data_IF_371504065846
#
_entry.id   IF_371504065846
#
_cell.length_a   1.000
_cell.length_b   1.000
_cell.length_c   1.000
_cell.angle_alpha   90.00
_cell.angle_beta   90.00
_cell.angle_gamma   90.00
#
_symmetry.space_group_name_H-M   'P 1'
#
loop_
_entity.id
_entity.type
_entity.pdbx_description
1 polymer ?
#
# COMPACT_ATOMS: atom_id res chain seq x y z
N UNK A 1 -14.97 17.89 12.08
CA UNK A 1 -13.61 17.19 11.11
C UNK A 1 -12.35 18.20 11.13
N UNK A 2 -11.08 17.77 11.62
CA UNK A 2 -9.95 18.75 11.02
C UNK A 2 -9.59 18.88 10.12
N UNK A 3 -9.37 20.27 9.47
CA UNK A 3 -9.08 20.60 8.20
C UNK A 3 -7.80 19.86 7.60
N UNK A 4 -7.42 19.00 8.06
CA UNK A 4 -6.59 18.08 8.06
C UNK A 4 -6.61 16.48 7.69
N UNK A 5 -7.84 16.37 8.01
CA UNK A 5 -8.39 14.46 7.98
C UNK A 5 -8.72 14.28 6.39
N UNK A 6 -8.44 13.35 6.26
CA UNK A 6 -8.67 12.19 4.70
C UNK A 6 -9.58 11.46 5.47
N UNK A 7 -10.55 11.55 4.90
CA UNK A 7 -11.56 10.00 4.74
C UNK A 7 -11.21 8.74 4.09
N UNK A 8 -11.85 7.88 4.68
CA UNK A 8 -11.15 6.40 4.05
C UNK A 8 -11.36 6.53 2.79
N UNK A 9 -13.06 7.03 1.89
CA UNK A 9 -13.50 6.66 0.55
C UNK A 9 -12.77 7.81 -0.62
N UNK A 10 -11.90 8.75 0.43
CA UNK A 10 -11.41 9.52 -0.66
C UNK A 10 -10.24 9.09 -0.92
N UNK A 11 -9.34 8.08 -0.32
CA UNK A 11 -7.76 7.19 -1.44
C UNK A 11 -8.45 6.75 -2.28
N UNK A 12 -10.11 6.25 -2.58
CA UNK A 12 -10.42 5.67 -3.58
C UNK A 12 -10.00 6.26 -5.17
N UNK A 13 -9.64 7.73 -4.98
CA UNK A 13 -9.40 8.14 -6.06
C UNK A 13 -7.69 8.34 -6.56
N UNK A 14 -6.94 7.96 -5.89
CA UNK A 14 -5.64 7.45 -6.28
C UNK A 14 -5.52 6.58 -7.13
N UNK A 15 -4.35 6.69 -7.95
CA UNK A 15 -4.40 5.83 -9.16
C UNK A 15 -3.47 3.95 -8.63
N UNK A 16 -3.04 3.44 -9.26
CA UNK A 16 -2.31 2.25 -9.31
C UNK A 16 -1.00 2.64 -8.58
N UNK A 17 0.03 3.70 -8.98
CA UNK A 17 0.88 4.16 -9.08
C UNK A 17 1.27 5.55 -7.57
N UNK A 18 0.02 5.97 -7.42
CA UNK A 18 -0.13 6.74 -5.89
C UNK A 18 -0.27 5.59 -4.83
N UNK A 19 -0.97 4.54 -5.27
CA UNK A 19 -1.20 3.84 -3.89
C UNK A 19 0.01 3.41 -3.66
N UNK A 20 0.65 2.72 -4.60
CA UNK A 20 2.44 2.06 -4.83
C UNK A 20 3.16 3.22 -4.04
N UNK A 21 2.92 4.74 -4.52
CA UNK A 21 3.79 6.16 -3.64
C UNK A 21 3.20 6.03 -1.99
N UNK A 22 1.95 5.92 -2.13
CA UNK A 22 1.86 5.73 -0.57
C UNK A 22 2.06 5.42 -0.17
N UNK A 23 2.08 3.89 0.00
CA UNK A 23 2.79 2.53 0.86
C UNK A 23 4.22 2.89 1.03
N UNK A 24 4.57 3.24 0.27
CA UNK A 24 6.17 3.85 -0.45
C UNK A 24 6.96 4.67 1.12
N UNK A 25 5.82 6.16 0.88
CA UNK A 25 5.81 7.04 1.53
C UNK A 25 5.98 6.65 3.15
N UNK A 26 4.59 6.00 3.79
CA UNK A 26 4.23 4.93 4.95
C UNK A 26 5.46 4.62 5.54
N UNK A 27 5.98 3.47 4.86
CA UNK A 27 7.24 2.37 5.05
C UNK A 27 8.62 3.74 5.08
N UNK A 28 8.61 4.60 4.80
CA UNK A 28 9.58 5.62 4.72
C UNK A 28 9.61 6.07 6.15
N UNK A 29 8.66 6.61 5.80
CA UNK A 29 7.91 6.95 7.59
C UNK A 29 7.82 6.45 8.45
N UNK A 30 7.28 5.22 8.78
CA UNK A 30 7.70 4.17 10.03
C UNK A 30 8.82 4.10 10.07
N UNK A 31 9.93 3.67 9.33
CA UNK A 31 11.17 3.33 9.23
C UNK A 31 12.07 4.51 10.34
N UNK A 32 11.77 5.41 9.68
CA UNK A 32 12.57 6.83 10.13
C UNK A 32 11.80 7.37 11.28
N UNK A 33 10.49 7.45 11.40
CA UNK A 33 10.22 7.33 13.31
C UNK A 33 10.61 6.41 14.14
N UNK A 34 11.48 5.13 14.03
CA UNK A 34 12.02 4.25 14.75
C UNK A 34 13.34 4.57 14.24
N UNK A 35 14.17 5.29 14.22
CA UNK A 35 15.37 5.54 13.72
C UNK A 35 16.33 5.18 12.73
N UNK A 36 15.73 4.55 11.63
CA UNK A 36 16.47 3.56 10.40
C UNK A 36 16.41 4.54 9.46
N UNK A 37 17.30 4.42 8.54
CA UNK A 37 17.10 5.15 7.37
C UNK A 37 16.34 5.23 6.26
N UNK A 38 15.51 6.07 5.73
CA UNK A 38 13.91 5.85 4.51
C UNK A 38 14.75 4.74 3.60
N UNK A 39 16.22 5.26 3.35
CA UNK A 39 16.87 4.27 2.21
C UNK A 39 17.02 2.74 2.22
N UNK A 40 16.15 2.28 3.51
CA UNK A 40 15.83 0.63 3.16
C UNK A 40 14.74 0.35 3.11
N UNK A 41 14.04 1.17 2.15
CA UNK A 41 12.90 0.89 1.64
C UNK A 41 12.70 1.22 -0.18
N UNK A 42 12.80 0.17 -0.88
CA UNK A 42 13.15 0.32 -2.26
C UNK A 42 11.39 0.17 -2.67
N UNK A 43 11.60 1.33 -3.93
CA UNK A 43 9.60 1.07 -4.87
C UNK A 43 10.11 1.45 -5.88
N UNK A 44 9.38 1.08 -7.04
CA UNK A 44 9.52 1.44 -8.15
C UNK A 44 8.60 2.14 -8.99
N UNK A 45 9.38 3.59 -9.59
CA UNK A 45 8.52 3.50 -10.98
C UNK A 45 9.17 3.09 -12.25
N UNK A 46 10.66 2.46 -11.72
CA UNK A 46 11.00 1.47 -13.30
C UNK A 46 12.12 0.40 -12.62
N UNK A 47 11.46 -0.23 -11.97
CA UNK A 47 12.10 -1.48 -11.33
C UNK A 47 11.46 -2.90 -11.97
N UNK A 48 11.09 -2.84 -13.07
CA UNK A 48 11.01 -3.88 -14.01
C UNK A 48 12.21 -5.11 -13.83
N UNK A 49 11.79 -6.14 -12.81
CA UNK A 49 12.81 -6.88 -12.66
C UNK A 49 12.28 -8.10 -13.30
N UNK A 50 12.96 -8.88 -14.20
CA UNK A 50 12.32 -9.98 -14.94
C UNK A 50 11.33 -11.22 -14.41
N UNK A 51 11.33 -11.42 -13.08
CA UNK A 51 10.79 -12.28 -12.13
C UNK A 51 9.34 -12.12 -11.08
N UNK A 52 9.17 -11.04 -11.34
CA UNK A 52 8.02 -11.05 -10.83
C UNK A 52 7.71 -10.12 -10.00
N UNK A 53 7.90 -8.54 -10.23
CA UNK A 53 7.75 -7.29 -9.81
C UNK A 53 7.70 -7.26 -8.52
N UNK A 54 7.86 -6.46 -7.63
CA UNK A 54 8.00 -5.83 -6.33
C UNK A 54 7.67 -4.78 -6.55
N UNK A 55 6.03 -4.28 -5.57
CA UNK A 55 5.91 -2.98 -5.76
C UNK A 55 6.62 -1.99 -4.74
N UNK A 56 6.56 -3.05 -3.52
CA UNK A 56 7.76 -2.08 -2.49
C UNK A 56 8.50 -3.22 -1.44
N UNK A 57 9.46 -2.81 -1.45
CA UNK A 57 10.44 -4.01 -0.36
C UNK A 57 10.88 -2.90 0.73
N UNK A 58 11.04 -3.48 2.21
CA UNK A 58 11.65 -2.50 2.96
C UNK A 58 12.73 -3.94 3.58
N UNK A 59 14.08 -3.29 3.71
CA UNK A 59 15.01 -4.19 3.90
C UNK A 59 15.69 -3.47 5.57
N UNK A 60 15.03 -3.78 6.89
CA UNK A 60 16.29 -3.18 7.99
C UNK A 60 17.19 -3.62 7.81
N UNK A 61 18.19 -3.01 8.26
CA UNK A 61 19.67 -3.83 8.64
C UNK A 61 19.67 -3.99 10.05
N UNK A 62 18.28 -5.15 10.63
CA UNK A 62 18.15 -5.32 12.01
C UNK A 62 17.82 -7.15 11.95
N UNK A 63 17.78 -7.65 13.06
CA UNK A 63 17.56 -9.04 13.55
C UNK A 63 16.04 -8.94 13.80
N UNK A 64 15.53 -7.83 14.41
CA UNK A 64 14.01 -7.88 14.99
C UNK A 64 13.64 -6.34 15.01
N UNK A 65 12.68 -6.59 13.70
CA UNK A 65 11.91 -5.03 13.79
C UNK A 65 10.27 -5.45 14.51
N UNK A 66 9.75 -4.95 15.39
CA UNK A 66 8.46 -4.64 15.76
C UNK A 66 7.69 -3.11 16.27
N UNK A 67 7.78 -2.41 14.79
CA UNK A 67 7.27 -1.39 14.38
C UNK A 67 5.57 -1.07 13.81
N UNK A 68 5.04 -0.60 14.31
CA UNK A 68 3.59 -0.98 14.28
C UNK A 68 2.64 -1.14 13.50
N UNK A 69 3.38 -0.88 12.12
CA UNK A 69 2.90 -1.07 10.77
C UNK A 69 4.25 -2.43 9.90
N UNK A 70 5.23 -2.49 10.63
CA UNK A 70 6.01 -3.72 9.40
C UNK A 70 6.76 -4.13 10.68
N UNK A 71 6.43 -5.50 10.48
CA UNK A 71 6.56 -6.96 11.69
C UNK A 71 7.85 -7.04 11.48
N UNK A 72 8.15 -7.28 10.33
CA UNK A 72 9.60 -8.19 10.33
C UNK A 72 10.63 -7.16 9.37
N UNK A 73 11.78 -6.85 9.40
CA UNK A 73 12.74 -6.32 8.77
C UNK A 73 12.89 -6.21 7.34
N UNK A 74 12.53 -7.63 6.49
CA UNK A 74 12.18 -7.93 5.29
C UNK A 74 10.72 -7.87 4.95
N UNK A 75 10.54 -6.91 4.73
CA UNK A 75 8.79 -6.74 4.65
C UNK A 75 8.26 -6.16 2.97
N UNK A 76 8.20 -7.31 2.15
CA UNK A 76 7.33 -7.02 0.82
C UNK A 76 5.82 -6.36 0.93
N UNK A 77 5.25 -5.09 0.62
CA UNK A 77 3.98 -5.22 0.46
C UNK A 77 3.70 -5.39 -1.26
N UNK A 78 2.41 -6.43 -1.41
CA UNK A 78 1.74 -5.80 -2.44
C UNK A 78 1.00 -5.09 -2.70
N UNK A 79 0.63 -4.00 -3.62
CA UNK A 79 -0.29 -2.85 -3.77
C UNK A 79 -1.47 -3.46 -4.70
N UNK A 80 -2.56 -3.79 -4.40
CA UNK A 80 -4.10 -3.69 -5.25
C UNK A 80 -4.54 -2.57 -5.15
N UNK A 81 -5.26 -1.64 -6.20
CA UNK A 81 -6.12 -0.72 -6.06
C UNK A 81 -7.39 -1.28 -6.14
N UNK A 82 -7.60 -2.32 -6.93
CA UNK A 82 -9.14 -3.24 -6.95
C UNK A 82 -9.27 -3.84 -5.63
N UNK A 83 -10.52 -4.35 -5.49
CA UNK A 83 -11.38 -5.79 -4.24
C UNK A 83 -10.24 -6.91 -4.85
N UNK A 84 -9.79 -6.96 -3.79
CA UNK A 84 -8.83 -8.97 -3.92
C UNK A 84 -9.38 -10.06 -3.08
N UNK A 85 -10.75 -10.78 -3.66
CA UNK A 85 -11.28 -11.50 -3.49
C UNK A 85 -10.69 -12.61 -3.29
N UNK A 86 -11.23 -13.84 -2.65
CA UNK A 86 -10.25 -15.31 -2.20
C UNK A 86 -9.48 -15.62 -3.51
N UNK A 87 -10.04 -15.37 -4.39
CA UNK A 87 -9.55 -16.33 -5.94
C UNK A 87 -8.04 -15.56 -6.50
N UNK A 88 -8.49 -14.23 -6.30
CA UNK A 88 -7.53 -12.93 -6.52
C UNK A 88 -6.38 -12.95 -5.74
N UNK A 89 -6.56 -13.51 -4.55
CA UNK A 89 -5.31 -13.46 -3.64
C UNK A 89 -4.28 -14.59 -4.15
N UNK A 90 -5.27 -15.74 -4.29
CA UNK A 90 -4.75 -17.03 -4.65
C UNK A 90 -4.03 -17.46 -5.98
N UNK A 91 -4.33 -16.47 -6.76
CA UNK A 91 -3.89 -16.26 -8.14
C UNK A 91 -2.73 -15.15 -7.96
N UNK A 92 -2.45 -14.22 -7.21
CA UNK A 92 -1.77 -12.84 -6.77
C UNK A 92 -0.47 -14.06 -6.57
N UNK A 93 -0.49 -14.89 -5.33
CA UNK A 93 0.70 -15.37 -4.93
C UNK A 93 0.59 -16.42 -5.53
N UNK A 94 0.46 -17.35 -6.35
CA UNK A 94 1.31 -17.89 -7.51
C UNK A 94 0.22 -18.66 -8.25
N UNK A 95 0.33 -19.07 -9.64
CA UNK A 95 0.59 -19.01 -10.74
C UNK A 95 -0.81 -21.04 -10.45
N UNK A 96 -1.66 -21.29 -9.61
CA UNK A 96 -2.59 -21.96 -9.31
C UNK A 96 -1.92 -23.52 -8.90
N UNK A 97 -0.50 -23.30 -9.28
CA UNK A 97 0.48 -24.80 -9.32
C UNK A 97 1.09 -24.38 -8.22
N UNK A 98 1.86 -23.44 -8.25
CA UNK A 98 3.09 -23.30 -7.17
C UNK A 98 2.97 -22.01 -7.28
N UNK A 99 3.65 -21.71 -6.02
CA UNK A 99 3.78 -20.39 -4.86
C UNK A 99 5.08 -19.47 -5.75
N UNK A 100 4.70 -18.37 -5.42
CA UNK A 100 5.42 -17.32 -6.49
C UNK A 100 7.08 -17.79 -5.52
N UNK A 101 8.16 -17.52 -6.34
CA UNK A 101 9.18 -17.80 -6.01
C UNK A 101 9.51 -16.33 -4.55
N UNK A 102 9.26 -15.15 -4.92
CA UNK A 102 9.52 -14.17 -4.35
C UNK A 102 8.95 -14.55 -2.75
N UNK A 103 8.10 -14.89 -2.62
CA UNK A 103 7.10 -15.15 -1.39
C UNK A 103 7.55 -16.54 -0.70
N UNK A 104 8.21 -17.45 -1.42
CA UNK A 104 9.13 -18.71 -1.23
C UNK A 104 10.30 -17.99 -0.40
N UNK A 105 10.89 -16.89 -1.03
CA UNK A 105 12.09 -16.49 -0.66
C UNK A 105 12.26 -15.65 0.59
N UNK A 106 10.80 -15.16 0.75
CA UNK A 106 10.46 -14.27 1.77
C UNK A 106 10.34 -15.51 3.17
N UNK A 107 9.93 -16.69 3.15
CA UNK A 107 9.97 -17.46 3.97
C UNK A 107 11.09 -17.71 4.13
N UNK A 108 12.19 -18.10 3.58
CA UNK A 108 13.37 -18.40 3.89
C UNK A 108 14.05 -17.36 4.75
N UNK A 109 13.67 -16.19 4.21
CA UNK A 109 13.86 -14.88 5.10
C UNK A 109 13.50 -14.28 6.49
N UNK A 110 12.84 -15.13 6.81
CA UNK A 110 11.59 -14.91 7.72
C UNK A 110 10.85 -14.10 7.86
N UNK A 111 10.80 -13.38 6.44
CA UNK A 111 10.06 -11.80 6.26
C UNK A 111 8.88 -12.22 6.52
N UNK A 112 8.04 -10.46 5.77
CA UNK A 112 7.25 -10.87 5.59
C UNK A 112 6.39 -10.73 4.59
N UNK A 113 5.05 -11.09 4.36
CA UNK A 113 4.39 -10.57 2.64
C UNK A 113 3.43 -9.98 2.92
N UNK A 114 2.87 -8.82 2.75
CA UNK A 114 1.77 -7.66 2.76
C UNK A 114 0.92 -7.57 1.51
N UNK A 115 -0.55 -8.04 1.80
CA UNK A 115 -1.19 -7.18 0.69
C UNK A 115 -1.81 -6.19 0.82
N UNK A 116 -2.15 -5.12 0.34
CA UNK A 116 -2.33 -4.16 0.44
C UNK A 116 -3.49 -3.92 -0.64
N UNK A 117 -4.99 -3.66 -0.08
CA UNK A 117 -5.77 -3.67 -1.50
C UNK A 117 -6.94 -2.13 -0.74
N UNK A 118 -6.39 -1.47 -1.50
CA UNK A 118 -7.07 0.12 -1.63
C UNK A 118 -8.88 -0.26 -1.67
N UNK A 119 -9.44 -0.82 -2.79
CA UNK A 119 -10.63 -1.48 -2.37
C UNK A 119 -11.42 -2.05 -1.75
N UNK A 120 -10.82 -2.85 -1.17
CA UNK A 120 -11.38 -3.76 0.08
C UNK A 120 -11.80 -2.72 1.31
N UNK A 121 -12.25 -3.38 2.01
CA UNK A 121 -12.83 -2.15 3.16
C UNK A 121 -13.30 -3.41 4.48
N UNK A 122 -12.62 -4.43 4.41
CA UNK A 122 -13.37 -5.76 5.42
C UNK A 122 -13.88 -5.57 6.73
N UNK A 123 -14.85 -6.18 6.82
CA UNK A 123 -15.05 -6.87 8.04
C UNK A 123 -14.15 -7.44 8.76
N UNK A 124 -13.82 -7.49 9.81
CA UNK A 124 -13.08 -9.12 10.61
C UNK A 124 -13.13 -9.88 9.98
N UNK A 125 -14.35 -11.04 9.83
CA UNK A 125 -14.23 -11.71 8.96
C UNK A 125 -14.19 -11.97 7.62
N UNK A 126 -14.22 -10.70 6.83
CA UNK A 126 -14.01 -10.42 5.31
C UNK A 126 -12.05 -10.91 5.56
N UNK A 127 -11.39 -9.44 6.37
CA UNK A 127 -9.83 -9.95 6.48
C UNK A 127 -9.77 -11.27 7.11
N UNK A 128 -10.07 -12.16 7.86
CA UNK A 128 -9.87 -13.40 8.30
C UNK A 128 -9.97 -14.14 7.25
N UNK A 129 -10.96 -13.67 6.05
CA UNK A 129 -11.06 -14.97 4.93
C UNK A 129 -9.85 -14.68 4.26
N UNK A 130 -9.38 -13.62 4.22
CA UNK A 130 -7.88 -12.97 3.25
C UNK A 130 -7.22 -13.53 3.48
N UNK A 131 -6.70 -13.36 4.71
CA UNK A 131 -5.38 -14.03 5.62
C UNK A 131 -5.56 -15.43 5.23
N UNK A 132 -6.93 -16.18 5.69
CA UNK A 132 -6.78 -17.77 5.21
C UNK A 132 -6.78 -17.92 3.77
N UNK A 133 -6.95 -16.79 2.81
CA UNK A 133 -6.31 -17.46 1.17
C UNK A 133 -5.20 -17.46 1.21
N UNK A 134 -4.75 -15.96 2.04
CA UNK A 134 -2.95 -16.03 1.66
C UNK A 134 -2.36 -17.58 2.42
N UNK A 135 -2.61 -17.77 3.40
CA UNK A 135 -2.11 -19.00 4.49
C UNK A 135 -2.20 -20.67 3.69
N UNK A 136 -3.18 -20.26 3.08
CA UNK A 136 -4.28 -21.50 2.00
C UNK A 136 -3.11 -21.63 0.94
N UNK A 137 -2.76 -20.68 0.06
CA UNK A 137 -1.53 -20.57 -0.77
C UNK A 137 -0.60 -20.83 -0.49
N UNK A 138 0.56 -20.90 0.79
CA UNK A 138 1.76 -20.80 1.32
C UNK A 138 1.57 -22.34 1.83
N UNK A 139 0.44 -22.81 1.75
CA UNK A 139 0.38 -24.42 2.27
C UNK A 139 1.84 -25.41 2.21
N UNK A 140 1.99 -25.66 0.95
CA UNK A 140 3.30 -26.33 0.44
C UNK A 140 4.22 -26.24 0.78
N UNK A 141 4.55 -24.68 0.50
CA UNK A 141 5.72 -24.41 1.18
C UNK A 141 6.63 -24.77 2.18
N UNK A 142 8.49 -25.17 2.31
CA UNK A 142 8.49 -26.00 3.32
C UNK A 142 9.10 -24.66 4.80
N UNK A 143 8.96 -23.63 3.87
CA UNK A 143 9.33 -22.59 5.29
C UNK A 143 8.22 -21.72 5.66
N UNK A 144 7.00 -22.38 5.47
CA UNK A 144 5.93 -21.44 5.66
C UNK A 144 5.69 -21.28 7.41
N UNK A 145 5.75 -21.49 8.22
CA UNK A 145 6.21 -20.96 9.57
C UNK A 145 7.14 -19.88 9.62
N UNK A 146 7.62 -19.61 8.87
CA UNK A 146 8.46 -18.17 8.95
C UNK A 146 8.11 -17.43 8.28
N UNK A 147 7.59 -17.52 7.53
CA UNK A 147 6.34 -16.35 6.80
C UNK A 147 5.47 -15.54 7.91
N UNK A 148 5.62 -13.97 7.89
CA UNK A 148 4.66 -13.43 7.57
C UNK A 148 3.64 -12.92 7.02
N UNK A 149 2.74 -13.19 7.49
CA UNK A 149 1.28 -12.65 6.44
C UNK A 149 0.38 -11.99 6.81
N UNK A 150 -0.19 -10.74 6.44
CA UNK A 150 -0.75 -9.60 6.63
C UNK A 150 -1.77 -9.33 5.49
N UNK A 151 -2.78 -8.45 5.42
CA UNK A 151 -3.97 -7.67 4.72
C UNK A 151 -4.47 -6.55 4.87
N UNK A 152 -4.15 -6.01 4.38
CA UNK A 152 -4.13 -4.44 4.53
C UNK A 152 -4.89 -3.61 3.72
N UNK A 153 -5.77 -3.26 4.09
CA UNK A 153 -7.49 -3.11 3.53
C UNK A 153 -7.44 -1.26 3.63
N UNK A 154 -8.46 -0.59 3.07
CA UNK A 154 -8.30 1.36 3.29
C UNK A 154 -8.65 1.77 4.63
N UNK A 155 -8.99 0.67 5.88
CA UNK A 155 -9.68 1.09 6.94
C UNK A 155 -7.92 1.00 7.30
N UNK A 156 -7.27 -0.26 7.19
CA UNK A 156 -5.60 0.01 7.67
C UNK A 156 -4.95 0.73 7.03
N UNK A 157 -5.02 1.25 5.77
CA UNK A 157 -4.29 2.20 5.05
C UNK A 157 -4.50 3.84 5.89
N UNK A 158 -5.76 3.91 5.79
CA UNK A 158 -5.88 5.41 6.79
C UNK A 158 -5.11 5.45 7.94
N UNK A 159 -5.69 4.04 8.94
CA UNK A 159 -5.16 4.01 10.46
C UNK A 159 -3.05 4.69 10.21
N UNK A 160 -3.27 3.64 9.01
CA UNK A 160 -1.37 4.27 8.89
C UNK A 160 -1.32 5.67 8.63
N UNK A 161 -1.91 5.91 7.84
CA UNK A 161 -1.76 7.64 7.04
C UNK A 161 -1.69 8.54 8.10
N UNK A 162 -2.45 8.40 9.40
CA UNK A 162 -3.05 9.38 10.68
C UNK A 162 -1.57 9.37 11.50
N UNK A 163 -0.89 8.56 11.41
CA UNK A 163 0.19 8.82 12.06
C UNK A 163 1.47 9.08 11.65
N UNK A 164 1.61 9.45 10.10
CA UNK A 164 2.09 10.40 9.62
C UNK A 164 1.83 11.40 8.74
N UNK A 165 1.92 12.81 9.71
CA UNK A 165 0.71 13.96 8.99
C UNK A 165 1.86 14.78 7.72
N UNK A 166 3.47 14.55 7.72
CA UNK A 166 3.90 14.96 6.59
C UNK A 166 3.19 13.76 4.80
N UNK A 167 3.04 12.40 5.22
CA UNK A 167 2.83 11.50 4.40
C UNK A 167 0.94 11.85 3.67
N UNK A 168 0.42 12.25 5.23
CA UNK A 168 -1.17 13.30 4.85
C UNK A 168 -1.46 14.36 3.83
N UNK A 169 -0.58 15.17 4.16
CA UNK A 169 -0.46 16.37 3.33
C UNK A 169 -0.36 16.46 1.91
N UNK A 170 1.06 15.49 1.79
CA UNK A 170 1.56 14.57 0.15
C UNK A 170 -0.10 14.23 -0.13
N UNK A 171 -1.06 13.44 0.13
CA UNK A 171 -2.06 12.86 -0.51
C UNK A 171 -2.81 13.83 -0.50
N UNK A 172 -3.43 14.53 0.43
CA UNK A 172 -4.33 15.90 0.01
C UNK A 172 -3.74 16.85 -1.29
N UNK A 173 -2.52 16.81 -1.56
CA UNK A 173 -2.16 17.26 -2.63
C UNK A 173 -2.10 16.78 -3.68
N UNK A 174 -1.89 15.17 -3.55
CA UNK A 174 -1.99 14.53 -5.02
C UNK A 174 -4.03 14.49 -4.69
N UNK A 175 -4.58 14.37 -4.26
CA UNK A 175 -5.84 14.53 -3.90
C UNK A 175 -6.93 15.52 -4.80
N UNK A 176 -6.18 16.72 -4.21
CA UNK A 176 -6.74 17.94 -4.70
C UNK A 176 -5.94 18.35 -6.32
N UNK A 177 -5.51 17.34 -7.11
CA UNK A 177 -4.84 17.81 -8.29
C UNK A 177 -5.44 17.18 -9.13
N UNK A 178 -6.48 16.11 -9.05
CA UNK A 178 -7.13 15.01 -9.40
C UNK A 178 -8.48 16.02 -9.36
N UNK A 179 -9.06 16.66 -8.67
CA UNK A 179 -10.22 17.64 -8.78
C UNK A 179 -10.16 18.41 -9.73
N UNK A 180 -10.73 18.37 -10.72
CA UNK A 180 -11.12 19.61 -11.97
C UNK A 180 -10.37 21.11 -11.28
N UNK A 181 -9.47 21.99 -11.57
CA UNK A 181 -9.75 23.09 -11.34
C UNK A 181 -10.10 23.77 -12.30
N UNK A 182 -11.83 23.56 -12.45
CA UNK A 182 -12.64 23.91 -13.30
C UNK A 182 -13.07 26.02 -12.39
N UNK A 183 -11.88 26.64 -12.46
CA UNK A 183 -12.21 27.77 -12.24
C UNK A 183 -12.66 28.56 -13.44
N UNK A 184 -13.97 28.54 -13.50
CA UNK A 184 -14.64 29.32 -15.09
C UNK A 184 -14.37 30.55 -14.52
N UNK A 185 -13.10 31.39 -14.77
CA UNK A 185 -12.95 32.77 -14.19
C UNK A 185 -14.21 33.45 -15.71
N UNK A 186 -15.33 33.62 -15.09
CA UNK A 186 -16.03 34.42 -15.85
C UNK A 186 -15.69 35.76 -15.80
N UNK A 187 -15.07 36.82 -16.33
CA UNK A 187 -14.47 38.29 -16.15
C UNK A 187 -14.39 38.74 -17.59
N UNK A 188 -15.51 39.88 -18.11
CA UNK A 188 -14.93 40.13 -19.23
C UNK A 188 -16.47 39.97 -19.65
N UNK A 189 -17.10 40.96 -20.70
CA UNK A 189 -16.69 42.92 -20.63
C UNK A 189 -18.48 43.20 -20.12
N UNK A 190 -18.40 44.20 -19.33
CA UNK A 190 -19.79 45.44 -19.53
C UNK A 190 -19.16 46.17 -20.78
N UNK A 191 -19.54 46.15 -21.97
CA UNK A 191 -19.59 47.47 -22.67
C UNK A 191 -20.80 48.31 -22.58
N UNK A 192 -20.77 49.20 -21.98
CA UNK A 192 -21.65 50.01 -22.46
C UNK A 192 -21.45 51.24 -23.81
N UNK A 193 -22.52 50.78 -24.50
CA UNK A 193 -22.71 51.95 -25.36
C UNK A 193 -24.09 52.77 -25.67
N UNK A 194 -23.76 53.72 -25.21
CA UNK A 194 -25.09 54.65 -25.18
C UNK A 194 -24.74 55.15 -26.51
N UNK A 195 -25.81 55.52 -27.46
CA UNK A 195 -26.40 56.46 -28.26
C UNK A 195 -27.58 55.47 -29.50
#
# INVERSE_FOLDING_TARGET
MAIFDIEKDELLRLSDTQLEELIARLAEAEVAMHGHSPACVNWSGSITAPDGGVDIQVQVPVDQLKVGFLVRPDTVFQAKKHKMPKVAIKKEMGTGKALSSLISEQAQKQGSYIIVSLGDDCSPSGKAGRLKAMWDAVEDDPNKSNLHLDFYDRSKLIQWLRQHPSVMLWVKGKLGQGGNRTVRGAIHHKVLRTL
#
